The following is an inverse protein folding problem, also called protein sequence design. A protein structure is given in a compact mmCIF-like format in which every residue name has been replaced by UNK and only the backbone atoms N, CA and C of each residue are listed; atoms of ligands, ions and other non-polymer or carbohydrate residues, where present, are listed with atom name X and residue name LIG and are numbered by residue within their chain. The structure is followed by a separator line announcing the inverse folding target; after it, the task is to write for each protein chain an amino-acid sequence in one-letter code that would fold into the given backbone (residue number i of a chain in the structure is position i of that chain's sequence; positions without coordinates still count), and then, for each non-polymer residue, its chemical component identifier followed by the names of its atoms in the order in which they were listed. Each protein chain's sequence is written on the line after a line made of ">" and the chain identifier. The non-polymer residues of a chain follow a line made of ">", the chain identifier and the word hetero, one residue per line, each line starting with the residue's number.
data_IF_755475808630
#
_entry.id   IF_755475808630
#
_cell.length_a   1.000
_cell.length_b   1.000
_cell.length_c   1.000
_cell.angle_alpha   90.00
_cell.angle_beta   90.00
_cell.angle_gamma   90.00
#
_symmetry.space_group_name_H-M   'P 1'
#
loop_
_entity.id
_entity.type
_entity.pdbx_description
1 polymer ?
#
# COMPACT_ATOMS: atom_id res chain seq x y z
N UNK A 1 -16.78 37.94 -48.02
CA UNK A 1 -16.49 36.73 -47.21
C UNK A 1 -17.87 36.11 -46.78
N UNK A 2 -18.77 35.36 -46.85
CA UNK A 2 -19.83 34.75 -46.03
C UNK A 2 -19.45 34.24 -45.00
N UNK A 3 -19.64 34.50 -43.85
CA UNK A 3 -19.24 34.16 -42.40
C UNK A 3 -20.68 33.21 -42.19
N UNK A 4 -20.93 32.20 -42.28
CA UNK A 4 -22.03 31.05 -41.75
C UNK A 4 -22.10 30.93 -40.29
N UNK A 5 -22.89 31.50 -39.89
CA UNK A 5 -23.41 31.88 -38.63
C UNK A 5 -23.91 30.70 -37.73
N UNK A 6 -23.38 30.08 -36.93
CA UNK A 6 -23.95 29.23 -36.55
C UNK A 6 -24.99 28.97 -36.09
N UNK A 7 -25.85 28.12 -36.16
CA UNK A 7 -27.71 27.54 -35.30
C UNK A 7 -27.48 27.86 -33.95
N UNK A 8 -28.02 28.72 -33.32
CA UNK A 8 -28.67 28.28 -31.83
C UNK A 8 -29.53 26.58 -31.57
N UNK A 9 -30.03 26.20 -32.36
CA UNK A 9 -30.41 25.05 -32.98
C UNK A 9 -29.53 23.98 -32.97
N UNK A 10 -28.55 24.13 -33.71
CA UNK A 10 -27.18 23.34 -34.15
C UNK A 10 -26.70 22.87 -32.48
N UNK A 11 -26.48 24.21 -31.40
CA UNK A 11 -25.72 24.22 -30.10
C UNK A 11 -26.50 23.39 -29.45
N UNK A 12 -27.87 23.74 -29.42
CA UNK A 12 -29.12 23.32 -28.33
C UNK A 12 -28.91 21.62 -28.28
N UNK A 13 -28.88 20.97 -29.78
CA UNK A 13 -28.95 19.44 -29.89
C UNK A 13 -27.69 18.93 -29.36
N UNK A 14 -26.42 19.84 -29.73
CA UNK A 14 -25.23 19.28 -29.40
C UNK A 14 -24.99 18.99 -28.04
N UNK A 15 -25.48 20.19 -27.05
CA UNK A 15 -25.56 20.64 -25.40
C UNK A 15 -26.32 18.91 -25.14
N UNK A 16 -27.75 18.41 -25.78
CA UNK A 16 -28.38 17.88 -25.21
C UNK A 16 -27.71 15.95 -25.27
N UNK A 17 -27.06 16.02 -26.49
CA UNK A 17 -26.30 14.65 -26.99
C UNK A 17 -25.63 14.90 -26.00
N UNK A 18 -24.64 15.47 -25.46
CA UNK A 18 -23.28 15.26 -24.35
C UNK A 18 -23.88 15.13 -23.40
N UNK A 19 -25.17 15.88 -22.58
CA UNK A 19 -25.75 15.68 -21.81
C UNK A 19 -26.41 13.93 -21.49
N UNK A 20 -26.77 13.65 -22.46
CA UNK A 20 -26.85 12.21 -22.20
C UNK A 20 -25.99 11.42 -22.14
N UNK A 21 -24.86 11.76 -22.90
CA UNK A 21 -23.47 10.80 -22.88
C UNK A 21 -22.96 11.03 -21.25
N UNK A 22 -22.86 12.04 -21.02
CA UNK A 22 -22.45 12.12 -19.57
C UNK A 22 -22.92 11.70 -18.43
N UNK A 23 -24.40 11.66 -18.73
CA UNK A 23 -25.07 11.02 -17.66
C UNK A 23 -25.34 9.63 -17.38
N UNK A 24 -25.06 8.65 -18.51
CA UNK A 24 -24.25 7.45 -18.44
C UNK A 24 -22.99 7.30 -18.20
N UNK A 25 -22.09 8.06 -18.67
CA UNK A 25 -20.48 7.88 -18.23
C UNK A 25 -19.99 8.41 -17.08
N UNK A 26 -20.53 9.17 -16.46
CA UNK A 26 -20.13 9.58 -14.92
C UNK A 26 -19.93 8.77 -14.06
N UNK A 27 -21.12 7.96 -13.98
CA UNK A 27 -21.56 7.04 -12.72
C UNK A 27 -19.89 5.67 -13.50
N UNK A 28 -19.99 5.36 -14.42
CA UNK A 28 -19.01 4.14 -15.00
C UNK A 28 -17.91 4.69 -14.29
N UNK A 29 -17.16 6.35 -15.03
CA UNK A 29 -16.32 6.23 -14.91
C UNK A 29 -15.69 6.41 -13.42
N UNK A 30 -16.67 6.93 -12.57
CA UNK A 30 -16.55 7.30 -10.84
C UNK A 30 -15.71 5.41 -10.22
N UNK A 31 -17.00 4.64 -10.73
CA UNK A 31 -16.73 3.15 -9.89
C UNK A 31 -15.35 2.63 -10.63
N UNK A 32 -15.22 2.72 -11.95
CA UNK A 32 -13.77 2.66 -12.68
C UNK A 32 -12.30 3.42 -12.66
N UNK A 33 -12.66 4.06 -11.74
CA UNK A 33 -11.87 4.75 -10.77
C UNK A 33 -11.31 4.33 -9.22
N UNK A 34 -13.06 3.79 -8.86
CA UNK A 34 -12.43 3.17 -7.41
C UNK A 34 -12.01 2.07 -7.26
N UNK A 35 -12.14 1.02 -8.70
CA UNK A 35 -12.01 -0.27 -8.86
C UNK A 35 -10.41 -0.07 -9.10
N UNK A 36 -9.68 0.66 -9.92
CA UNK A 36 -8.30 0.78 -9.93
C UNK A 36 -8.03 1.55 -8.53
N UNK A 37 -8.18 2.07 -7.80
CA UNK A 37 -7.34 2.66 -6.58
C UNK A 37 -7.35 1.06 -5.79
N UNK A 38 -8.54 0.47 -5.63
CA UNK A 38 -8.40 -0.62 -4.87
C UNK A 38 -7.47 -1.95 -5.48
N UNK A 39 -7.62 -2.05 -7.13
CA UNK A 39 -6.42 -2.75 -7.42
C UNK A 39 -5.02 -2.13 -7.01
N UNK A 40 -4.92 -1.02 -7.11
CA UNK A 40 -3.64 -0.75 -6.65
C UNK A 40 -3.52 -1.12 -5.18
N UNK A 41 -4.47 -0.83 -4.10
CA UNK A 41 -4.31 -1.42 -2.83
C UNK A 41 -3.76 -2.97 -2.64
N UNK A 42 -4.71 -3.40 -3.46
CA UNK A 42 -3.87 -5.17 -3.63
C UNK A 42 -2.50 -5.25 -3.98
N UNK A 43 -1.73 -4.45 -5.03
CA UNK A 43 -0.53 -4.78 -5.37
C UNK A 43 0.24 -3.94 -4.37
N UNK A 44 0.28 -3.20 -3.74
CA UNK A 44 0.87 -2.79 -2.27
C UNK A 44 0.50 -3.63 -1.16
N UNK A 45 -0.14 -4.07 -1.18
CA UNK A 45 -0.55 -5.61 -0.47
C UNK A 45 0.63 -6.59 -0.82
N UNK A 46 0.65 -6.99 -1.83
CA UNK A 46 1.13 -7.52 -2.50
C UNK A 46 2.56 -7.53 -2.23
N UNK A 47 3.34 -6.03 -3.12
CA UNK A 47 4.84 -5.29 -2.27
C UNK A 47 5.36 -5.68 -1.35
N UNK A 48 4.33 -4.99 -0.35
CA UNK A 48 4.91 -5.34 1.03
C UNK A 48 4.93 -7.01 1.94
N UNK A 49 4.17 -8.17 1.51
CA UNK A 49 4.26 -9.51 1.33
C UNK A 49 5.40 -9.69 1.03
N UNK A 50 6.39 -9.19 -0.32
CA UNK A 50 7.54 -9.43 -1.38
C UNK A 50 8.28 -9.39 -0.04
N UNK A 51 8.43 -8.09 0.35
CA UNK A 51 8.92 -7.36 1.66
C UNK A 51 8.86 -8.35 2.46
N UNK A 52 8.55 -8.90 3.02
CA UNK A 52 8.42 -9.27 4.52
C UNK A 52 9.09 -10.95 3.81
N UNK A 53 8.59 -11.52 3.45
CA UNK A 53 9.38 -13.06 2.69
C UNK A 53 10.97 -12.82 2.33
N UNK A 54 11.05 -11.52 2.06
CA UNK A 54 12.47 -10.79 1.40
C UNK A 54 13.16 -10.92 3.03
N UNK A 55 12.79 -10.00 3.77
CA UNK A 55 13.20 -10.17 5.11
C UNK A 55 13.49 -11.61 5.47
N UNK A 56 12.39 -12.27 5.77
CA UNK A 56 12.34 -13.62 6.31
C UNK A 56 13.33 -14.75 5.90
N UNK A 57 14.07 -14.21 4.74
CA UNK A 57 14.69 -15.37 4.11
C UNK A 57 16.01 -14.89 4.49
N UNK A 58 16.29 -13.49 4.67
CA UNK A 58 17.91 -12.86 5.54
C UNK A 58 17.46 -13.17 6.89
N UNK A 59 16.51 -13.52 7.70
CA UNK A 59 16.67 -13.17 8.68
C UNK A 59 15.73 -15.08 9.68
N UNK A 60 16.69 -16.04 9.12
CA UNK A 60 16.17 -17.78 9.36
C UNK A 60 15.24 -17.83 9.23
N UNK A 61 14.18 -17.39 8.37
CA UNK A 61 13.04 -17.81 8.70
C UNK A 61 11.87 -16.63 9.89
N UNK A 62 12.63 -16.12 10.67
CA UNK A 62 11.60 -14.99 11.32
C UNK A 62 11.26 -13.70 10.67
N UNK A 63 9.92 -13.37 11.16
CA UNK A 63 9.48 -11.86 10.80
C UNK A 63 9.73 -10.99 11.49
N UNK A 64 9.88 -9.58 11.58
CA UNK A 64 10.11 -8.29 12.24
C UNK A 64 8.74 -8.27 12.79
N UNK A 65 9.15 -7.88 14.22
CA UNK A 65 7.34 -7.64 14.74
C UNK A 65 7.18 -5.90 14.76
N UNK A 66 7.90 -5.14 14.08
CA UNK A 66 7.82 -3.91 13.53
C UNK A 66 8.33 -4.01 12.29
N UNK A 67 7.71 -3.63 10.86
CA UNK A 67 8.55 -2.87 9.82
C UNK A 67 9.62 -1.97 9.70
N UNK A 68 10.00 -1.25 11.25
CA UNK A 68 10.81 -0.55 10.98
C UNK A 68 12.11 -1.76 12.24
N UNK A 69 12.17 -2.80 12.21
CA UNK A 69 13.04 -3.81 13.07
C UNK A 69 14.30 -4.01 12.29
N UNK A 70 15.23 -3.92 12.10
CA UNK A 70 15.92 -4.49 10.54
C UNK A 70 16.71 -5.97 11.45
N UNK A 71 16.87 -6.42 9.98
CA UNK A 71 17.59 -7.87 10.34
C UNK A 71 18.47 -8.25 10.78
N UNK A 72 19.33 -7.35 11.67
CA UNK A 72 20.55 -7.42 12.35
C UNK A 72 19.53 -7.52 14.02
N UNK A 73 19.02 -6.60 14.20
CA UNK A 73 18.32 -6.60 15.26
C UNK A 73 17.72 -7.96 15.75
N UNK A 74 16.99 -8.79 14.57
CA UNK A 74 16.55 -10.01 14.66
C UNK A 74 17.33 -11.29 14.73
N UNK A 75 18.68 -11.15 14.22
CA UNK A 75 19.81 -11.85 13.68
C UNK A 75 20.41 -12.21 15.65
N UNK A 76 21.09 -10.97 15.99
CA UNK A 76 21.08 -10.74 17.33
C UNK A 76 19.76 -11.72 18.50
N UNK A 77 18.95 -11.03 18.29
CA UNK A 77 17.74 -11.66 19.34
C UNK A 77 17.91 -13.26 18.94
N UNK A 78 17.97 -13.74 17.95
CA UNK A 78 18.20 -15.08 17.42
C UNK A 78 19.76 -15.91 18.11
N UNK A 79 20.43 -15.11 18.12
CA UNK A 79 22.00 -15.63 19.13
C UNK A 79 22.84 -15.32 18.11
N UNK A 80 22.87 -14.77 17.13
CA UNK A 80 24.02 -14.75 15.60
C UNK A 80 24.41 -13.34 16.41
N UNK A 81 25.93 -13.22 15.94
CA UNK A 81 26.88 -12.21 16.05
C UNK A 81 26.70 -11.34 15.64
N UNK A 82 26.53 -9.67 15.77
CA UNK A 82 26.14 -8.63 14.94
C UNK A 82 26.52 -8.36 13.78
N UNK A 83 25.89 -8.39 12.84
CA UNK A 83 26.20 -8.16 11.46
C UNK A 83 25.96 -6.91 10.77
N UNK A 84 26.81 -5.84 11.00
CA UNK A 84 26.68 -4.66 10.24
C UNK A 84 26.50 -4.31 9.14
N UNK A 85 26.52 -5.57 8.27
CA UNK A 85 25.69 -5.18 7.11
C UNK A 85 24.33 -6.43 6.88
N UNK A 86 23.80 -6.24 7.44
CA UNK A 86 22.28 -6.86 7.30
C UNK A 86 21.27 -5.57 8.24
N UNK A 87 21.61 -4.76 8.12
CA UNK A 87 20.67 -3.20 8.59
C UNK A 87 19.49 -2.92 7.70
N UNK A 88 19.30 -4.07 6.54
CA UNK A 88 17.61 -3.78 6.07
C UNK A 88 16.67 -4.25 7.00
N UNK A 89 15.82 -3.16 6.59
CA UNK A 89 14.77 -3.37 7.37
C UNK A 89 13.00 -3.54 6.23
N UNK A 90 12.34 -4.13 6.53
CA UNK A 90 11.19 -4.11 5.62
C UNK A 90 10.88 -2.61 5.19
N UNK A 91 10.00 -1.45 6.07
CA UNK A 91 10.02 -0.29 5.62
C UNK A 91 11.46 0.98 6.31
N UNK A 92 12.18 0.70 6.92
CA UNK A 92 13.17 1.58 7.23
C UNK A 92 12.47 3.26 7.78
N UNK A 93 11.78 2.90 8.26
CA UNK A 93 10.63 4.57 8.79
C UNK A 93 10.40 4.27 10.45
N UNK A 94 10.86 5.38 11.07
CA UNK A 94 9.45 5.30 12.15
C UNK A 94 8.56 6.02 12.00
N UNK A 95 7.20 5.29 12.46
CA UNK A 95 6.03 5.20 12.57
C UNK A 95 5.73 6.65 11.84
N UNK A 96 4.30 6.56 10.73
CA UNK A 96 4.08 8.20 10.22
C UNK A 96 4.88 8.38 8.82
N UNK A 97 6.01 8.46 8.59
CA UNK A 97 6.58 8.63 7.59
C UNK A 97 7.33 7.52 6.95
N UNK A 98 7.41 8.28 5.73
CA UNK A 98 7.49 7.27 4.24
C UNK A 98 8.84 6.33 4.43
N UNK A 99 8.92 5.03 4.02
CA UNK A 99 10.22 4.82 4.21
C UNK A 99 11.34 5.54 3.59
N UNK A 100 11.66 6.38 5.04
CA UNK A 100 13.25 6.83 4.68
C UNK A 100 14.31 6.63 5.19
N UNK A 101 15.19 6.08 4.46
CA UNK A 101 16.74 6.42 3.93
C UNK A 101 17.36 6.34 5.33
N UNK A 102 17.05 5.74 6.69
CA UNK A 102 17.66 5.80 7.69
C UNK A 102 18.76 4.38 7.63
N UNK A 103 17.89 3.26 6.84
CA UNK A 103 18.90 1.70 7.10
C UNK A 103 18.53 0.81 5.98
N UNK A 104 18.30 1.59 4.82
CA UNK A 104 18.05 0.41 3.38
C UNK A 104 16.57 -0.23 3.21
N UNK A 105 15.75 0.49 2.84
CA UNK A 105 14.14 -0.15 3.04
C UNK A 105 14.56 -1.10 2.01
N UNK A 106 13.57 -2.56 2.08
CA UNK A 106 12.96 -3.76 1.11
C UNK A 106 12.39 -2.55 0.51
N UNK A 107 11.05 -1.86 0.74
CA UNK A 107 10.18 -1.13 0.10
C UNK A 107 10.23 -0.21 -0.91
N UNK A 108 9.93 -0.79 -2.28
CA UNK A 108 10.44 0.32 -3.09
C UNK A 108 10.37 2.26 -2.50
N UNK A 109 10.71 3.51 -2.70
CA UNK A 109 10.52 4.67 -2.37
C UNK A 109 8.91 4.95 -2.91
N UNK A 110 8.57 4.49 -4.28
CA UNK A 110 7.49 5.09 -5.05
C UNK A 110 6.08 4.19 -4.47
N UNK A 111 6.09 3.18 -2.79
CA UNK A 111 4.90 3.01 -2.38
C UNK A 111 4.39 4.05 -1.23
N UNK A 112 3.44 4.10 -2.50
CA UNK A 112 2.49 5.00 -2.18
C UNK A 112 0.78 5.10 -2.05
N UNK A 113 0.30 5.77 -0.91
CA UNK A 113 -1.79 5.48 -1.33
C UNK A 113 -2.20 5.96 -2.00
N UNK A 114 -3.04 4.69 -3.00
CA UNK A 114 -3.73 5.37 -4.09
C UNK A 114 -5.02 6.13 -3.52
N UNK A 115 -5.63 6.75 -2.39
CA UNK A 115 -6.55 7.24 -2.55
C UNK A 115 -5.91 8.43 -1.91
N UNK A 116 -5.29 8.52 -1.27
CA UNK A 116 -4.63 9.82 -0.81
C UNK A 116 -2.60 9.94 -1.21
N UNK A 117 -2.55 10.32 -2.09
CA UNK A 117 -1.32 10.26 -2.39
C UNK A 117 0.07 11.49 -1.68
N UNK A 118 -0.67 12.39 -0.45
CA UNK A 118 0.10 12.75 0.18
C UNK A 118 0.66 12.03 1.43
N UNK A 119 0.11 10.72 1.44
CA UNK A 119 0.16 9.64 2.48
C UNK A 119 1.02 8.91 2.23
N UNK A 120 1.56 7.95 3.06
CA UNK A 120 2.47 6.92 2.80
C UNK A 120 1.27 5.61 2.88
N UNK A 121 1.02 4.36 1.81
CA UNK A 121 0.66 3.02 1.80
C UNK A 121 1.03 2.48 2.99
N UNK A 122 1.45 2.69 3.83
CA UNK A 122 1.51 1.92 5.11
C UNK A 122 1.31 2.94 6.34
N UNK A 123 1.11 2.39 7.22
CA UNK A 123 1.09 2.79 8.47
C UNK A 123 1.49 1.66 9.74
N UNK A 124 1.84 1.70 10.51
CA UNK A 124 2.66 0.73 12.09
C UNK A 124 1.38 0.92 13.23
N UNK A 125 0.26 1.66 12.85
CA UNK A 125 -0.75 2.13 13.91
C UNK A 125 -2.49 1.74 13.88
N UNK A 126 -2.97 0.68 14.22
CA UNK A 126 -4.73 0.21 13.99
C UNK A 126 -4.77 0.78 13.17
N UNK A 127 -5.58 -0.92 12.62
CA UNK A 127 -6.42 -0.65 11.23
C UNK A 127 -7.58 0.18 11.33
N UNK A 128 -7.53 0.84 10.11
CA UNK A 128 -8.74 1.91 10.00
C UNK A 128 -8.54 3.41 10.35
N UNK A 129 -7.15 3.94 10.24
CA UNK A 129 -7.35 5.51 10.24
C UNK A 129 -7.40 5.62 9.00
N UNK A 130 -6.93 5.38 7.82
CA UNK A 130 -6.72 6.27 6.41
C UNK A 130 -6.88 5.01 5.31
N UNK A 131 -8.01 5.63 4.43
CA UNK A 131 -8.35 4.42 3.27
C UNK A 131 -7.16 4.22 2.76
N UNK A 132 -6.73 3.03 2.30
CA UNK A 132 -5.57 3.20 1.05
C UNK A 132 -4.34 2.85 1.96
N UNK A 133 -4.20 1.95 3.26
CA UNK A 133 -3.19 1.85 3.76
C UNK A 133 -3.47 0.14 3.97
N UNK A 134 -1.70 0.20 3.88
CA UNK A 134 -1.37 -1.26 3.98
C UNK A 134 -0.87 -1.45 5.88
N UNK A 135 -1.34 -2.77 6.51
CA UNK A 135 -1.15 -2.78 7.69
C UNK A 135 -0.40 -3.97 7.60
N UNK A 136 0.46 -4.43 8.46
CA UNK A 136 1.42 -5.45 9.23
C UNK A 136 1.54 -5.30 10.66
N UNK A 137 0.78 -6.59 10.96
CA UNK A 137 0.92 -7.22 12.32
C UNK A 137 1.70 -8.42 11.98
N UNK A 138 2.41 -8.17 13.16
CA UNK A 138 3.18 -10.12 13.71
C UNK A 138 2.00 -10.37 14.95
N UNK A 139 1.61 -11.41 14.51
CA UNK A 139 1.06 -12.66 15.20
C UNK A 139 1.56 -12.80 16.67
N UNK A 140 0.79 -13.24 17.59
CA UNK A 140 1.59 -12.98 19.12
C UNK A 140 2.66 -14.04 19.12
N UNK A 141 3.82 -13.61 19.42
CA UNK A 141 4.82 -14.13 20.01
C UNK A 141 5.60 -12.27 21.03
N UNK A 142 6.46 -13.15 21.98
CA UNK A 142 7.24 -12.44 22.78
C UNK A 142 8.57 -11.78 22.00
N UNK A 143 8.97 -10.75 21.50
CA UNK A 143 9.97 -10.99 20.84
C UNK A 143 10.02 -9.72 20.11
N UNK A 144 11.54 -9.19 19.36
CA UNK A 144 11.68 -9.24 18.03
C UNK A 144 11.62 -9.68 16.75
N UNK A 145 11.49 -10.77 16.74
CA UNK A 145 11.29 -12.28 16.01
C UNK A 145 10.13 -13.03 16.20
N UNK A 146 9.35 -12.54 15.23
CA UNK A 146 7.98 -13.73 15.17
C UNK A 146 8.27 -14.70 13.96
N UNK A 147 7.08 -15.79 14.39
CA UNK A 147 7.21 -16.67 13.27
C UNK A 147 5.71 -16.54 12.51
N UNK A 148 5.14 -15.52 12.30
CA UNK A 148 3.95 -15.61 11.62
C UNK A 148 3.71 -14.01 11.65
N UNK A 149 2.99 -13.29 10.52
CA UNK A 149 2.42 -11.82 10.61
C UNK A 149 1.14 -12.14 9.54
N UNK A 150 0.44 -10.60 9.61
CA UNK A 150 -0.77 -10.71 8.75
C UNK A 150 -0.37 -9.47 7.99
N UNK A 151 -1.42 -9.09 6.57
CA UNK A 151 -1.17 -8.11 6.10
C UNK A 151 -2.75 -7.42 5.66
N UNK A 152 -3.13 -6.52 5.83
CA UNK A 152 -4.51 -5.85 6.56
C UNK A 152 -4.36 -4.51 4.95
N UNK A 153 -5.35 -4.56 4.36
CA UNK A 153 -5.43 -3.11 3.02
C UNK A 153 -6.76 -2.71 3.55
N UNK A 154 -6.43 -1.10 3.74
CA UNK A 154 -8.03 -0.84 3.98
C UNK A 154 -8.64 0.27 2.70
N UNK A 155 -9.68 -0.90 2.40
CA UNK A 155 -10.20 -0.54 0.82
C UNK A 155 -11.15 1.06 1.34
N UNK A 156 -11.98 1.77 0.26
CA UNK A 156 -13.06 2.77 0.10
C UNK A 156 -13.90 2.35 1.34
N UNK A 157 -14.33 1.16 1.25
CA UNK A 157 -15.95 0.95 2.32
C UNK A 157 -15.74 0.06 2.92
N UNK A 158 -14.71 -0.69 2.99
CA UNK A 158 -14.29 -1.91 4.10
C UNK A 158 -12.91 -2.66 3.95
N UNK A 159 -12.61 -3.08 4.77
CA UNK A 159 -11.55 -3.38 5.10
C UNK A 159 -11.17 -5.03 4.29
N UNK A 160 -10.18 -4.90 3.58
CA UNK A 160 -9.28 -5.76 2.40
C UNK A 160 -8.30 -6.89 3.35
N UNK A 161 -9.20 -7.99 3.95
CA UNK A 161 -7.79 -9.26 4.83
C UNK A 161 -7.47 -9.75 3.72
N UNK A 162 -5.68 -9.78 3.46
CA UNK A 162 -5.15 -11.03 3.22
C UNK A 162 -4.37 -11.20 4.09
N UNK A 163 -5.13 -12.81 4.92
CA UNK A 163 -3.99 -13.26 5.72
C UNK A 163 -3.25 -14.07 5.34
N UNK A 164 -1.65 -13.80 5.31
CA UNK A 164 -0.50 -14.24 4.75
C UNK A 164 0.14 -14.91 6.25
N UNK A 165 -0.06 -16.26 6.32
CA UNK A 165 0.06 -17.11 7.37
C UNK A 165 1.66 -17.48 7.20
N UNK A 166 2.43 -17.47 7.73
CA UNK A 166 3.95 -17.81 7.48
C UNK A 166 4.07 -19.24 6.91
N UNK A 167 5.05 -19.78 5.65
CA UNK A 167 5.11 -20.91 5.05
C UNK A 167 5.72 -21.65 6.15
N UNK A 168 4.92 -22.65 6.09
CA UNK A 168 5.50 -24.33 6.53
C UNK A 168 5.99 -24.47 5.81
#
# INVERSE_FOLDING_TARGET
>A
MKEKGFTLIELMIVVVIIGILAAIAIPNFMSMRSRAKEASLKSNMHTLQLAAEDFSTMSEGAYPRTCATTVSEVLVALGYPTVLTAVKSIAGAVAGLAPQSANNPLLPLAFKNPFLPTVNAWESNAPGAIAGCTYYESLPGTGVAEIAYSIRGYGKDALLVLILTAGQ
#
